data_IF_734983737812
#
_entry.id   IF_734983737812
#
_cell.length_a   1.000
_cell.length_b   1.000
_cell.length_c   1.000
_cell.angle_alpha   90.00
_cell.angle_beta   90.00
_cell.angle_gamma   90.00
#
_symmetry.space_group_name_H-M   'P 1'
#
loop_
_entity.id
_entity.type
_entity.pdbx_description
1 polymer ?
#
# COMPACT_ATOMS: atom_id res chain seq x y z
N UNK A 1 -16.71 9.31 -19.34
CA UNK A 1 -17.65 8.83 -19.79
C UNK A 1 -18.48 9.65 -20.63
N UNK A 2 -18.96 9.09 -21.70
CA UNK A 2 -19.94 10.27 -22.75
C UNK A 2 -20.73 8.97 -22.75
N UNK A 3 -22.03 9.04 -22.94
CA UNK A 3 -23.12 8.24 -23.34
C UNK A 3 -23.62 7.93 -24.77
N UNK A 4 -23.75 7.46 -25.20
CA UNK A 4 -24.35 6.72 -26.94
C UNK A 4 -25.63 7.16 -27.19
N UNK A 5 -26.38 7.70 -28.23
CA UNK A 5 -27.63 7.95 -28.28
C UNK A 5 -28.67 6.43 -28.18
N UNK A 6 -29.63 6.83 -27.10
CA UNK A 6 -30.61 6.05 -26.27
C UNK A 6 -29.65 5.09 -25.12
N UNK A 7 -28.66 5.41 -24.56
CA UNK A 7 -27.86 4.85 -23.97
C UNK A 7 -28.57 5.69 -22.69
N UNK A 8 -29.13 5.16 -21.76
CA UNK A 8 -29.43 5.25 -20.36
C UNK A 8 -28.54 4.82 -19.15
N UNK A 9 -28.00 5.85 -17.97
CA UNK A 9 -27.34 5.09 -17.22
C UNK A 9 -27.81 4.49 -16.22
N UNK A 10 -27.98 2.92 -15.78
CA UNK A 10 -28.41 2.16 -14.87
C UNK A 10 -28.27 2.21 -13.45
N UNK A 11 -27.05 1.95 -13.34
CA UNK A 11 -26.56 1.92 -12.17
C UNK A 11 -24.77 2.59 -12.12
N UNK A 12 -24.41 3.12 -10.76
CA UNK A 12 -22.89 3.58 -10.72
C UNK A 12 -22.66 2.41 -9.32
N UNK A 13 -21.77 2.20 -9.43
CA UNK A 13 -20.88 1.16 -8.65
C UNK A 13 -19.71 1.72 -8.20
N UNK A 14 -18.70 1.16 -7.04
CA UNK A 14 -17.97 1.52 -6.31
C UNK A 14 -17.07 0.10 -5.96
N UNK A 15 -15.44 -0.08 -6.02
CA UNK A 15 -15.34 -1.40 -5.56
C UNK A 15 -14.83 -1.66 -4.13
N UNK A 16 -15.33 -2.69 -3.57
CA UNK A 16 -15.26 -2.60 -2.14
C UNK A 16 -13.74 -2.55 -1.37
N UNK A 17 -13.93 -1.98 -0.60
CA UNK A 17 -12.17 -2.04 0.13
C UNK A 17 -11.74 -2.98 0.21
N UNK A 18 -12.48 -4.30 0.42
CA UNK A 18 -11.65 -5.76 0.53
C UNK A 18 -10.79 -5.93 -0.78
N UNK A 19 -11.51 -5.38 -2.01
CA UNK A 19 -10.68 -5.64 -3.39
C UNK A 19 -9.25 -5.26 -3.35
N UNK A 20 -8.96 -4.53 -2.68
CA UNK A 20 -7.62 -3.90 -2.17
C UNK A 20 -6.58 -4.38 -0.68
N UNK A 21 -7.15 -5.26 -0.10
CA UNK A 21 -6.26 -5.52 1.21
C UNK A 21 -5.07 -6.30 0.66
N UNK A 22 -4.64 -6.78 -0.85
CA UNK A 22 -3.35 -6.63 -0.83
C UNK A 22 -2.64 -5.35 -0.52
N UNK A 23 -3.28 -3.97 -0.53
CA UNK A 23 -2.58 -3.08 -0.18
C UNK A 23 -2.58 -2.44 0.83
N UNK A 24 -3.95 -2.71 1.94
CA UNK A 24 -4.02 -2.68 3.24
C UNK A 24 -3.63 -3.24 3.88
N UNK A 25 -3.35 -4.63 3.54
CA UNK A 25 -2.03 -5.45 4.20
C UNK A 25 -0.70 -5.15 4.83
N UNK A 26 -0.01 -4.10 3.31
CA UNK A 26 1.28 -3.61 3.66
C UNK A 26 1.22 -2.43 4.15
N UNK A 27 0.48 -1.73 4.32
CA UNK A 27 0.20 -0.45 5.44
C UNK A 27 0.08 -0.98 6.78
N UNK A 28 -0.48 -1.75 7.14
CA UNK A 28 -1.02 -2.16 8.25
C UNK A 28 0.01 -2.76 8.79
N UNK A 29 1.05 -3.68 7.95
CA UNK A 29 2.29 -4.22 8.19
C UNK A 29 3.11 -2.88 8.74
N UNK A 30 3.28 -1.96 7.83
CA UNK A 30 4.27 -1.25 8.43
C UNK A 30 4.24 0.01 9.82
N UNK A 31 2.38 -0.37 10.19
CA UNK A 31 2.21 0.74 11.45
C UNK A 31 2.35 -0.51 12.37
N UNK A 32 2.17 -2.09 12.71
CA UNK A 32 2.81 -3.10 13.59
C UNK A 32 4.30 -2.82 13.66
N UNK A 33 4.97 -2.80 12.61
CA UNK A 33 6.66 -2.47 12.40
C UNK A 33 6.84 -1.34 13.52
N UNK A 34 6.43 -0.29 12.96
CA UNK A 34 6.79 0.98 13.85
C UNK A 34 6.20 0.75 15.07
N UNK A 35 5.57 0.38 15.22
CA UNK A 35 4.53 0.27 17.16
C UNK A 35 5.82 -1.14 17.80
N UNK A 36 6.36 -2.07 17.30
CA UNK A 36 6.77 -3.35 17.53
C UNK A 36 8.28 -2.66 17.93
N UNK A 37 8.74 -1.87 17.14
CA UNK A 37 10.11 -1.06 16.81
C UNK A 37 9.99 -0.23 18.17
N UNK A 38 9.28 0.67 18.58
CA UNK A 38 8.84 1.85 19.54
C UNK A 38 9.18 0.75 20.77
N UNK A 39 8.36 -0.72 20.84
CA UNK A 39 8.85 -1.72 22.20
C UNK A 39 9.82 -1.79 22.47
N UNK A 40 10.58 -2.25 21.47
CA UNK A 40 12.15 -2.40 21.50
C UNK A 40 13.01 -1.48 21.69
N UNK A 41 12.56 -0.44 21.26
CA UNK A 41 13.46 0.47 21.19
C UNK A 41 14.05 1.46 22.74
N UNK A 42 13.49 0.57 23.87
CA UNK A 42 13.84 1.02 25.80
C UNK A 42 15.00 -0.06 25.51
N UNK A 43 15.15 -1.24 25.10
CA UNK A 43 16.13 -1.84 25.29
C UNK A 43 17.11 -1.80 24.30
N UNK A 44 17.08 -1.07 23.43
CA UNK A 44 18.18 -1.35 22.15
C UNK A 44 18.72 0.41 22.47
N UNK A 45 17.84 1.30 22.88
CA UNK A 45 18.54 2.62 23.55
C UNK A 45 19.79 2.72 24.65
N UNK A 46 19.79 1.86 25.51
CA UNK A 46 20.60 1.08 26.60
C UNK A 46 21.85 0.73 25.75
N UNK A 47 21.88 0.15 25.22
CA UNK A 47 22.77 -0.79 24.22
C UNK A 47 23.51 0.45 23.24
N UNK A 48 22.75 1.07 22.41
CA UNK A 48 23.03 1.67 21.25
C UNK A 48 23.99 3.53 21.96
N UNK A 49 23.80 3.93 23.02
CA UNK A 49 24.21 4.83 23.91
C UNK A 49 25.54 4.61 24.72
N UNK A 50 26.06 3.44 24.75
CA UNK A 50 27.23 2.84 25.15
C UNK A 50 28.02 2.22 24.10
N UNK A 51 27.66 2.28 22.56
CA UNK A 51 28.84 1.91 21.65
C UNK A 51 28.61 2.47 20.30
N UNK A 52 30.04 2.33 20.13
CA UNK A 52 29.94 3.06 18.47
C UNK A 52 29.11 2.63 17.63
N UNK A 53 29.08 0.93 17.77
CA UNK A 53 27.63 0.14 17.18
C UNK A 53 26.53 0.30 17.25
N UNK A 54 26.17 1.30 17.89
CA UNK A 54 24.90 1.50 17.96
C UNK A 54 23.89 2.17 16.89
N UNK A 55 24.36 2.91 16.35
CA UNK A 55 23.56 3.50 15.16
C UNK A 55 23.48 2.48 14.12
N UNK A 56 24.38 1.68 13.60
CA UNK A 56 24.88 0.57 12.37
C UNK A 56 23.69 -0.35 13.13
N UNK A 57 23.86 -0.62 14.56
CA UNK A 57 23.41 -2.05 14.82
C UNK A 57 21.84 -1.54 15.03
N UNK A 58 21.09 -0.33 15.53
CA UNK A 58 20.03 0.02 15.42
C UNK A 58 18.96 0.03 13.57
N UNK A 59 19.67 0.64 12.79
CA UNK A 59 19.84 0.36 11.49
C UNK A 59 19.15 -0.57 11.13
N UNK A 60 20.21 -1.40 11.34
CA UNK A 60 20.16 -3.36 10.75
C UNK A 60 18.86 -3.51 11.62
N UNK A 61 18.29 -4.06 13.33
CA UNK A 61 17.31 -4.19 13.30
C UNK A 61 16.01 -3.65 12.91
N UNK A 62 16.15 -2.23 12.23
CA UNK A 62 14.92 -1.70 11.68
C UNK A 62 14.63 -2.20 10.80
N UNK A 63 15.91 -1.93 9.57
CA UNK A 63 15.72 -3.01 8.21
C UNK A 63 15.69 -4.33 8.59
N UNK A 64 15.96 -5.02 9.77
CA UNK A 64 15.63 -6.57 9.64
C UNK A 64 14.06 -6.62 9.59
N UNK A 65 13.05 -5.57 10.90
CA UNK A 65 11.85 -5.81 11.22
C UNK A 65 11.32 -5.56 10.19
N UNK A 66 11.43 -4.59 8.93
CA UNK A 66 10.99 -3.93 7.91
C UNK A 66 10.96 -4.59 6.62
N UNK A 67 12.08 -5.37 6.65
CA UNK A 67 11.61 -6.32 4.97
C UNK A 67 11.23 -8.15 5.74
N UNK A 68 11.53 -8.17 6.84
CA UNK A 68 11.22 -9.31 7.29
C UNK A 68 9.91 -10.34 6.55
N UNK A 69 8.61 -9.11 6.47
CA UNK A 69 7.39 -9.97 5.72
C UNK A 69 7.34 -9.79 4.47
N UNK A 70 8.13 -8.59 3.74
CA UNK A 70 8.06 -8.24 2.36
C UNK A 70 9.14 -9.62 1.87
N UNK A 71 10.02 -10.19 2.27
CA UNK A 71 10.86 -11.00 1.87
C UNK A 71 10.15 -12.43 1.80
N UNK A 72 9.39 -12.74 2.73
CA UNK A 72 8.51 -13.85 2.90
C UNK A 72 7.60 -14.09 1.74
N UNK A 73 6.81 -12.85 1.42
CA UNK A 73 5.75 -12.52 0.37
C UNK A 73 6.59 -12.23 -1.30
N UNK A 74 7.78 -11.76 -1.08
CA UNK A 74 8.76 -11.23 -1.93
C UNK A 74 8.80 -13.35 -2.84
N UNK A 75 9.91 -14.16 -2.03
CA UNK A 75 10.00 -15.48 -2.07
C UNK A 75 8.90 -16.42 -2.71
N UNK A 76 7.60 -16.39 -1.55
CA UNK A 76 6.22 -17.24 -1.93
C UNK A 76 5.36 -16.93 -2.96
N UNK A 77 5.01 -15.45 -3.80
CA UNK A 77 4.05 -14.78 -4.45
C UNK A 77 4.83 -14.19 -5.33
N UNK A 78 6.08 -14.23 -5.44
CA UNK A 78 6.14 -14.02 -7.03
C UNK A 78 6.03 -11.98 -6.98
N UNK A 79 5.10 -11.54 -6.17
CA UNK A 79 5.33 -10.22 -6.24
C UNK A 79 6.42 -9.85 -5.65
N UNK A 80 6.85 -8.82 -6.05
CA UNK A 80 8.54 -7.32 -5.58
C UNK A 80 7.95 -6.78 -5.14
N UNK A 81 6.31 -6.22 -5.54
CA UNK A 81 6.25 -4.91 -5.45
C UNK A 81 6.28 -4.36 -3.55
N UNK A 82 5.59 -5.50 -2.68
CA UNK A 82 6.06 -5.65 -1.09
C UNK A 82 7.62 -4.76 -0.91
N UNK A 83 8.30 -5.50 -1.16
CA UNK A 83 9.87 -5.34 -1.06
C UNK A 83 10.39 -4.30 -1.50
N UNK A 84 9.96 -3.45 -2.64
CA UNK A 84 10.47 -2.80 -3.29
C UNK A 84 9.53 -1.33 -2.50
N UNK A 85 8.70 -1.43 -1.78
CA UNK A 85 8.16 -0.29 -1.12
C UNK A 85 8.69 -0.21 0.06
N UNK A 86 9.12 -1.27 0.58
CA UNK A 86 10.17 -1.26 1.91
C UNK A 86 11.40 -0.74 1.83
N UNK A 87 12.11 -1.59 0.74
CA UNK A 87 13.52 -0.63 0.47
C UNK A 87 13.13 0.70 0.39
N UNK A 88 12.42 1.31 -0.38
CA UNK A 88 11.94 2.72 -0.45
C UNK A 88 11.90 3.53 0.37
N UNK A 89 11.39 3.16 1.37
CA UNK A 89 10.80 3.48 2.90
C UNK A 89 11.89 3.36 3.38
N UNK A 90 12.38 2.10 3.50
CA UNK A 90 14.13 1.73 4.41
C UNK A 90 15.04 2.87 4.30
N UNK A 91 15.20 3.21 2.83
CA UNK A 91 16.64 3.77 2.11
C UNK A 91 16.01 5.17 2.32
N UNK A 92 14.79 5.24 2.42
CA UNK A 92 14.64 6.95 2.80
C UNK A 92 14.74 7.41 4.05
N UNK A 93 14.08 6.42 5.45
CA UNK A 93 14.29 6.90 6.79
C UNK A 93 15.79 6.61 6.97
N UNK A 94 16.42 5.64 6.38
CA UNK A 94 18.29 5.54 6.54
C UNK A 94 18.72 7.37 6.08
N UNK A 95 18.14 7.78 4.79
CA UNK A 95 19.16 8.97 4.34
C UNK A 95 18.67 10.40 5.12
N UNK A 96 17.39 9.76 5.82
CA UNK A 96 16.95 11.73 6.66
C UNK A 96 17.14 11.15 7.96
N UNK A 97 18.38 10.08 8.50
CA UNK A 97 18.86 9.74 9.80
C UNK A 97 20.18 10.39 9.44
N UNK A 98 20.53 9.70 8.06
CA UNK A 98 22.46 10.55 8.18
C UNK A 98 22.53 11.74 7.68
N UNK A 99 21.50 12.25 7.18
CA UNK A 99 21.40 13.98 6.85
C UNK A 99 21.26 14.79 7.97
N UNK A 100 20.85 14.01 9.34
CA UNK A 100 20.91 14.70 10.54
C UNK A 100 19.52 15.01 10.36
N UNK A 101 18.23 14.79 9.32
CA UNK A 101 16.99 15.51 9.74
C UNK A 101 16.03 14.79 10.50
N UNK A 102 16.24 13.60 10.95
CA UNK A 102 15.78 13.16 12.17
C UNK A 102 16.65 11.93 13.15
N UNK A 103 16.24 12.16 14.10
CA UNK A 103 17.01 11.32 15.11
C UNK A 103 16.42 9.67 15.11
N UNK A 104 17.16 8.95 15.16
CA UNK A 104 17.19 7.62 15.14
C UNK A 104 15.39 7.10 16.15
N UNK A 105 15.20 7.64 17.50
CA UNK A 105 14.23 7.11 18.32
C UNK A 105 12.70 7.75 17.08
N UNK A 106 12.95 8.61 16.15
CA UNK A 106 12.27 9.35 14.75
C UNK A 106 11.77 7.78 13.99
N UNK A 107 12.09 6.89 13.81
CA UNK A 107 12.47 5.84 12.85
C UNK A 107 11.12 5.20 13.31
N UNK A 108 10.41 5.12 14.24
CA UNK A 108 9.37 4.34 14.65
C UNK A 108 8.26 5.40 14.20
N UNK A 109 7.34 6.56 14.51
CA UNK A 109 6.78 7.52 14.13
C UNK A 109 6.57 7.93 12.55
N UNK A 110 7.98 7.89 11.59
CA UNK A 110 8.31 7.74 10.22
C UNK A 110 7.75 6.79 9.98
N UNK A 111 7.63 5.17 9.98
CA UNK A 111 7.23 3.94 9.67
C UNK A 111 5.66 3.84 9.85
N UNK A 112 5.76 4.39 10.74
CA UNK A 112 3.75 4.51 11.32
C UNK A 112 3.16 5.11 10.34
N UNK A 113 3.72 6.44 10.33
CA UNK A 113 3.39 7.56 9.06
C UNK A 113 3.26 7.17 7.69
N UNK A 114 4.07 6.17 7.27
CA UNK A 114 4.37 5.58 6.34
C UNK A 114 3.38 4.86 5.92
N UNK A 115 2.94 3.66 6.84
CA UNK A 115 1.41 2.85 6.84
C UNK A 115 0.86 3.78 6.71
N UNK A 116 0.13 4.97 7.42
CA UNK A 116 -0.89 5.62 7.54
C UNK A 116 -1.05 6.26 6.14
N UNK A 117 0.35 7.27 5.88
CA UNK A 117 -0.04 7.90 4.34
C UNK A 117 -0.58 6.69 3.53
N UNK A 118 0.25 5.59 3.60
CA UNK A 118 0.06 4.27 2.26
C UNK A 118 -1.82 3.62 2.63
N UNK A 119 -2.34 4.14 3.60
CA UNK A 119 -3.62 3.50 3.90
C UNK A 119 -4.37 4.48 2.89
N UNK A 120 -4.19 5.84 2.81
CA UNK A 120 -4.65 7.55 2.22
C UNK A 120 -4.39 7.16 0.83
N UNK A 121 -2.85 6.97 0.42
CA UNK A 121 -2.92 6.61 -0.79
C UNK A 121 -3.49 5.49 -1.21
N UNK A 122 -3.69 4.53 -0.90
CA UNK A 122 -4.90 3.52 -1.38
C UNK A 122 -6.16 3.64 -1.49
N UNK A 123 -6.95 4.54 -0.60
CA UNK A 123 -8.09 5.20 -0.38
C UNK A 123 -8.41 5.73 -1.34
N UNK A 124 -6.80 6.77 -2.13
CA UNK A 124 -7.33 7.67 -2.87
C UNK A 124 -7.35 6.86 -3.80
N UNK A 125 -6.63 5.36 -4.47
CA UNK A 125 -6.93 5.20 -5.45
C UNK A 125 -8.08 4.17 -5.84
N UNK A 126 -8.37 3.18 -4.41
CA UNK A 126 -9.98 2.57 -5.08
C UNK A 126 -10.78 3.41 -5.53
N UNK A 127 -10.77 5.19 -4.39
CA UNK A 127 -12.09 5.95 -5.15
C UNK A 127 -11.67 6.54 -6.52
N UNK A 128 -10.63 6.56 -6.93
CA UNK A 128 -10.26 7.08 -8.38
C UNK A 128 -11.34 5.43 -9.55
N UNK A 129 -11.39 4.55 -8.66
CA UNK A 129 -12.10 3.29 -9.42
C UNK A 129 -13.41 3.38 -9.64
N UNK A 130 -14.16 3.59 -10.88
CA UNK A 130 -15.70 3.64 -10.76
C UNK A 130 -16.56 2.60 -11.68
N UNK A 131 -17.47 2.40 -11.55
CA UNK A 131 -18.01 0.83 -12.68
C UNK A 131 -19.60 1.52 -13.19
N UNK A 132 -19.75 2.00 -14.03
CA UNK A 132 -20.88 2.25 -14.21
C UNK A 132 -22.05 1.17 -15.36
N UNK A 133 -23.31 0.73 -14.99
CA UNK A 133 -24.07 -0.07 -16.02
C UNK A 133 -25.13 1.05 -16.37
N UNK A 134 -24.74 0.37 -18.04
CA UNK A 134 -25.50 0.79 -18.57
C UNK A 134 -26.60 -0.30 -19.16
N UNK A 135 -27.81 0.49 -20.28
CA UNK A 135 -28.54 -0.41 -20.88
C UNK A 135 -27.83 -1.29 -21.82
N UNK A 136 -26.84 -0.87 -22.58
CA UNK A 136 -26.30 -1.56 -23.61
C UNK A 136 -24.77 -1.86 -22.78
N UNK A 137 -23.99 -1.81 -22.17
CA UNK A 137 -22.42 -1.51 -21.70
C UNK A 137 -22.28 -1.31 -20.13
N UNK A 138 -20.92 -2.27 -19.79
CA UNK A 138 -20.47 -1.90 -18.52
C UNK A 138 -19.21 -0.69 -18.70
N UNK A 139 -19.20 -0.04 -18.12
CA UNK A 139 -17.71 1.05 -18.33
C UNK A 139 -17.15 0.73 -17.46
N UNK A 140 -15.52 0.56 -17.17
CA UNK A 140 -15.29 0.81 -16.09
C UNK A 140 -14.11 2.30 -16.22
N UNK A 141 -14.15 3.20 -15.48
CA UNK A 141 -13.45 4.17 -15.45
C UNK A 141 -12.61 3.96 -14.51
N UNK A 142 -11.13 4.58 -14.52
CA UNK A 142 -10.02 4.89 -14.01
C UNK A 142 -9.40 6.05 -13.88
N UNK A 143 -9.38 6.75 -12.74
CA UNK A 143 -9.22 8.25 -12.44
C UNK A 143 -8.08 8.43 -11.08
N UNK A 144 -7.31 8.16 -11.49
CA UNK A 144 -5.71 8.27 -10.22
C UNK A 144 -5.03 9.27 -10.58
N UNK A 145 -3.80 8.82 -11.48
CA UNK A 145 -3.18 9.31 -12.05
C UNK A 145 -2.98 9.53 -13.88
N UNK A 146 -3.63 8.55 -14.80
CA UNK A 146 -4.16 8.71 -15.84
C UNK A 146 -5.60 8.19 -15.99
N UNK A 147 -6.41 8.99 -16.75
CA UNK A 147 -7.60 8.19 -16.89
C UNK A 147 -7.73 7.42 -18.27
N UNK A 148 -8.24 6.29 -17.72
CA UNK A 148 -8.32 4.77 -18.36
C UNK A 148 -9.89 4.75 -18.70
N UNK A 149 -10.51 4.59 -19.52
CA UNK A 149 -11.55 3.41 -19.51
C UNK A 149 -11.84 2.54 -20.62
N UNK A 150 -12.52 1.63 -20.04
CA UNK A 150 -12.54 0.35 -20.84
C UNK A 150 -14.14 0.13 -20.88
N UNK A 151 -14.59 -0.22 -22.49
CA UNK A 151 -15.66 -0.31 -22.50
C UNK A 151 -15.92 -1.86 -22.25
N UNK A 152 -16.91 -2.44 -22.12
CA UNK A 152 -17.54 -4.05 -22.20
C UNK A 152 -18.88 -4.18 -23.25
N UNK A 153 -19.56 -3.88 -24.09
CA UNK A 153 -20.80 -4.28 -24.76
C UNK A 153 -21.35 -5.70 -24.01
N UNK A 154 -22.89 -5.59 -23.59
CA UNK A 154 -23.13 -6.76 -23.21
C UNK A 154 -23.27 -8.25 -24.15
N UNK A 155 -23.44 -7.96 -25.79
CA UNK A 155 -23.10 -8.90 -26.74
C UNK A 155 -21.85 -9.77 -26.63
N UNK A 156 -21.05 -8.81 -26.18
CA UNK A 156 -19.41 -9.42 -26.24
C UNK A 156 -19.03 -10.50 -25.07
N UNK A 157 -20.33 -10.33 -23.86
CA UNK A 157 -20.48 -11.44 -22.47
C UNK A 157 -20.63 -12.42 -22.75
N UNK A 158 -20.33 -13.73 -22.93
CA UNK A 158 -20.95 -14.84 -23.41
C UNK A 158 -21.21 -15.79 -22.78
N UNK A 159 -20.74 -15.27 -20.92
CA UNK A 159 -21.29 -16.11 -19.85
C UNK A 159 -20.87 -15.43 -18.75
N UNK A 160 -22.09 -15.00 -17.45
CA UNK A 160 -21.88 -15.00 -16.39
C UNK A 160 -21.97 -15.80 -15.11
N UNK A 161 -20.69 -15.71 -14.21
CA UNK A 161 -20.88 -16.63 -13.34
C UNK A 161 -21.26 -16.34 -11.93
N UNK A 162 -22.44 -16.26 -11.59
CA UNK A 162 -22.90 -15.42 -9.88
C UNK A 162 -22.37 -16.85 -9.16
N UNK A 163 -21.20 -16.05 -8.53
CA UNK A 163 -20.85 -16.34 -6.87
C UNK A 163 -21.92 -15.60 -5.60
N UNK A 164 -22.50 -16.16 -5.07
CA UNK A 164 -22.39 -15.56 -3.16
C UNK A 164 -21.36 -16.19 -2.36
N UNK A 165 -21.34 -14.77 -2.27
CA UNK A 165 -20.10 -14.40 -1.19
C UNK A 165 -20.97 -14.82 0.04
#
# INVERSE_FOLDING_TARGET
>A
MRLLEGEELLMVLRPHPLAFMRYISICIYYVLVGVAFHALWGELSKIASVSVLGLPLTLVFWWGLLLAAPIVVGLFHITFWPLLCSIGLGALGTALVFYRAMPLSSLSPFTIAGGIIGLLVVEAFRRGHRYYITNMRIVMSKKFITESERYVHFEDITDVVPKKG
#
